data_IF_160499615478
#
_entry.id   IF_160499615478
#
_cell.length_a   1.000
_cell.length_b   1.000
_cell.length_c   1.000
_cell.angle_alpha   90.00
_cell.angle_beta   90.00
_cell.angle_gamma   90.00
#
_symmetry.space_group_name_H-M   'P 1'
#
loop_
_entity.id
_entity.type
_entity.pdbx_description
1 polymer ?
#
# COMPACT_ATOMS: atom_id res chain seq x y z
N UNK A 1 -35.32 -3.01 -0.52
CA UNK A 1 -34.30 -4.14 -0.33
C UNK A 1 -34.52 -5.18 0.14
N UNK A 2 -33.57 -6.24 0.32
CA UNK A 2 -33.76 -7.53 0.98
C UNK A 2 -33.28 -7.20 2.37
N UNK A 3 -33.90 -7.66 3.26
CA UNK A 3 -33.59 -7.50 4.97
C UNK A 3 -32.21 -8.07 4.57
N UNK A 4 -31.50 -8.75 3.78
CA UNK A 4 -30.80 -9.48 4.10
C UNK A 4 -29.05 -8.67 3.31
N UNK A 5 -29.54 -7.87 2.40
CA UNK A 5 -28.92 -7.16 1.73
C UNK A 5 -28.77 -6.24 2.46
N UNK A 6 -29.57 -5.54 3.41
CA UNK A 6 -29.20 -4.14 4.39
C UNK A 6 -28.07 -4.59 5.44
N UNK A 7 -28.51 -5.85 6.00
CA UNK A 7 -27.54 -6.45 7.08
C UNK A 7 -26.05 -6.51 6.59
N UNK A 8 -26.02 -7.24 5.58
CA UNK A 8 -24.82 -6.85 4.55
C UNK A 8 -23.87 -5.76 4.32
N UNK A 9 -24.94 -5.07 4.12
CA UNK A 9 -24.21 -3.66 3.32
C UNK A 9 -23.84 -2.92 5.18
N UNK A 10 -24.55 -3.16 6.11
CA UNK A 10 -24.51 -2.32 7.39
C UNK A 10 -23.19 -3.51 8.20
N UNK A 11 -23.24 -4.44 7.82
CA UNK A 11 -21.85 -5.25 8.41
C UNK A 11 -20.35 -4.84 8.31
N UNK A 12 -20.19 -3.46 8.11
CA UNK A 12 -18.84 -2.45 8.34
C UNK A 12 -17.78 -2.96 9.68
N UNK A 13 -16.78 -3.78 9.61
CA UNK A 13 -16.16 -3.47 10.85
C UNK A 13 -14.99 -2.54 11.28
N UNK A 14 -15.88 -1.33 12.00
CA UNK A 14 -15.24 -0.43 12.37
C UNK A 14 -13.72 -0.80 13.37
N UNK A 15 -12.39 -0.85 12.50
CA UNK A 15 -11.02 -1.00 12.88
C UNK A 15 -10.17 0.25 13.04
N UNK A 16 -10.10 1.24 14.49
CA UNK A 16 -10.02 2.24 14.84
C UNK A 16 -8.29 1.86 14.16
N UNK A 17 -7.84 1.18 14.77
CA UNK A 17 -6.25 1.05 14.27
C UNK A 17 -5.94 1.11 13.03
N UNK A 18 -6.93 0.85 11.84
CA UNK A 18 -6.73 0.61 10.31
C UNK A 18 -6.91 2.35 9.98
N UNK A 19 -7.94 2.81 10.45
CA UNK A 19 -7.99 4.29 10.20
C UNK A 19 -7.32 5.11 10.63
N UNK A 20 -6.95 5.13 11.47
CA UNK A 20 -5.69 5.74 12.65
C UNK A 20 -4.50 5.29 11.71
N UNK A 21 -4.11 4.29 11.20
CA UNK A 21 -3.13 4.04 10.34
C UNK A 21 -3.09 4.70 8.68
N UNK A 22 -4.27 4.74 8.42
CA UNK A 22 -4.70 4.89 7.01
C UNK A 22 -4.89 6.53 7.11
N UNK A 23 -5.14 7.50 8.19
CA UNK A 23 -5.34 8.49 8.21
C UNK A 23 -3.98 9.41 8.28
N UNK A 24 -3.18 8.56 8.48
CA UNK A 24 -1.90 9.20 9.63
C UNK A 24 -1.34 9.07 8.13
N UNK A 25 -1.34 8.26 7.58
CA UNK A 25 -0.65 8.16 6.21
C UNK A 25 -1.31 9.02 4.91
N UNK A 26 -2.36 9.35 4.93
CA UNK A 26 -3.35 10.13 4.31
C UNK A 26 -2.93 11.29 4.65
N UNK A 27 -3.19 11.73 5.70
CA UNK A 27 -2.51 12.99 6.52
C UNK A 27 -0.92 13.69 5.85
N UNK A 28 0.07 12.74 6.26
CA UNK A 28 1.35 12.96 5.91
C UNK A 28 1.29 13.03 4.54
N UNK A 29 1.26 12.42 3.56
CA UNK A 29 1.01 12.14 1.99
C UNK A 29 0.37 13.81 1.82
N UNK A 30 -0.87 13.99 1.75
CA UNK A 30 -1.29 15.04 1.30
C UNK A 30 -0.81 16.37 1.65
N UNK A 31 -0.40 16.57 2.96
CA UNK A 31 0.76 17.53 3.62
C UNK A 31 2.10 18.01 3.02
N UNK A 32 2.66 16.36 2.59
CA UNK A 32 4.04 16.32 1.51
C UNK A 32 3.88 16.83 0.55
N UNK A 33 2.62 16.61 -0.65
CA UNK A 33 1.87 17.11 -1.49
C UNK A 33 1.71 18.56 -1.27
N UNK A 34 0.99 19.26 -0.69
CA UNK A 34 0.55 20.42 -0.52
C UNK A 34 1.72 21.09 -0.45
N UNK A 35 2.54 20.91 0.44
CA UNK A 35 4.06 21.66 0.78
C UNK A 35 4.96 21.49 -0.63
N UNK A 36 5.31 20.71 -1.03
CA UNK A 36 5.94 20.30 -2.05
C UNK A 36 5.27 21.23 -3.20
N UNK A 37 4.23 21.23 -3.45
CA UNK A 37 3.28 22.02 -4.78
C UNK A 37 3.82 23.30 -4.27
N UNK A 38 3.47 24.27 -2.90
CA UNK A 38 4.11 25.31 -2.91
C UNK A 38 5.13 25.93 -2.91
N UNK A 39 6.23 25.11 -2.51
CA UNK A 39 7.65 25.70 -2.90
C UNK A 39 7.95 25.69 -3.55
N UNK A 40 7.30 24.53 -5.27
CA UNK A 40 8.16 25.05 -6.66
C UNK A 40 7.39 25.27 -7.64
N UNK A 41 6.30 25.72 -7.17
CA UNK A 41 4.97 26.38 -8.07
C UNK A 41 4.78 25.42 -9.10
N UNK A 42 5.38 24.59 -9.49
CA UNK A 42 4.89 23.95 -11.11
C UNK A 42 5.99 22.71 -11.11
N UNK A 43 6.23 22.18 -10.19
CA UNK A 43 6.92 20.55 -10.05
C UNK A 43 6.34 19.76 -10.57
N UNK A 44 6.74 19.21 -11.70
CA UNK A 44 6.66 17.95 -12.13
C UNK A 44 5.68 16.68 -11.58
N UNK A 45 6.50 16.50 -10.15
CA UNK A 45 6.05 15.08 -9.39
C UNK A 45 5.04 15.46 -8.63
N UNK A 46 4.52 16.91 -8.28
CA UNK A 46 3.23 17.03 -7.76
C UNK A 46 2.07 17.30 -8.29
N UNK A 47 1.98 16.72 -8.81
CA UNK A 47 0.56 16.12 -10.21
C UNK A 47 -0.66 15.73 -9.28
N UNK A 48 -1.90 16.83 -9.73
CA UNK A 48 -2.91 15.90 -8.79
C UNK A 48 -3.80 14.60 -9.25
N UNK A 49 -3.23 14.41 -10.31
CA UNK A 49 -3.03 12.54 -10.60
C UNK A 49 -3.03 12.15 -9.67
N UNK A 50 -1.67 11.99 -8.90
CA UNK A 50 -0.44 11.30 -7.95
C UNK A 50 -1.45 11.52 -6.27
N UNK A 51 -2.09 12.36 -6.48
CA UNK A 51 -2.67 12.89 -4.95
C UNK A 51 -4.31 11.84 -5.43
N UNK A 52 -4.76 11.61 -6.45
CA UNK A 52 -5.72 10.88 -6.74
C UNK A 52 -5.65 9.36 -6.58
N UNK A 53 -4.65 8.99 -7.35
CA UNK A 53 -4.41 7.32 -7.36
C UNK A 53 -4.32 7.15 -5.77
N UNK A 54 -3.55 8.24 -5.05
CA UNK A 54 -3.29 7.29 -3.59
C UNK A 54 -4.20 7.62 -2.87
N UNK A 55 -5.04 8.58 -2.97
CA UNK A 55 -6.36 8.20 -1.72
C UNK A 55 -7.71 7.41 -2.45
N UNK A 56 -7.58 7.17 -3.98
CA UNK A 56 -8.18 5.82 -4.38
C UNK A 56 -7.24 4.41 -4.11
N UNK A 57 -5.83 4.41 -3.82
CA UNK A 57 -5.62 2.89 -3.19
C UNK A 57 -5.98 3.24 -1.84
N UNK A 58 -5.87 4.35 -0.95
CA UNK A 58 -6.52 4.39 0.29
C UNK A 58 -7.67 3.76 0.71
N UNK A 59 -8.87 4.17 -0.47
CA UNK A 59 -10.05 3.79 -0.35
C UNK A 59 -10.50 2.48 -0.69
N UNK A 60 -9.54 1.69 -1.82
CA UNK A 60 -9.36 0.60 -2.12
C UNK A 60 -9.08 -0.33 -1.04
N UNK A 61 -8.35 -0.10 -0.17
CA UNK A 61 -7.66 -0.74 1.30
C UNK A 61 -9.23 -0.57 2.23
N UNK A 62 -9.64 0.43 2.22
CA UNK A 62 -10.93 0.66 3.51
C UNK A 62 -11.92 -0.52 2.99
N UNK A 63 -12.12 -0.36 1.91
CA UNK A 63 -12.95 -1.33 1.08
C UNK A 63 -12.80 -2.71 0.98
N UNK A 64 -11.79 -3.03 1.03
CA UNK A 64 -11.01 -4.64 1.14
C UNK A 64 -10.86 -5.11 2.86
N UNK A 65 -10.71 -3.78 3.94
CA UNK A 65 -10.56 -4.40 5.08
C UNK A 65 -11.69 -3.84 5.97
N UNK A 66 -12.83 -3.14 5.79
CA UNK A 66 -13.55 -2.24 6.43
C UNK A 66 -14.94 -2.93 6.12
N UNK A 67 -14.64 -2.76 4.63
CA UNK A 67 -16.19 -3.66 4.20
C UNK A 67 -16.84 -5.01 4.49
N UNK A 68 -17.56 -5.36 4.30
CA UNK A 68 -18.47 -7.09 4.18
C UNK A 68 -17.61 -7.81 4.04
N UNK A 69 -16.74 -7.41 2.60
CA UNK A 69 -16.12 -8.19 2.19
C UNK A 69 -14.87 -9.23 2.90
N UNK A 70 -14.49 -8.42 3.96
CA UNK A 70 -13.77 -8.93 4.69
C UNK A 70 -14.47 -10.29 5.57
N UNK A 71 -15.58 -9.65 6.24
CA UNK A 71 -16.11 -10.66 6.64
C UNK A 71 -16.47 -11.78 5.92
N UNK A 72 -17.32 -11.75 4.96
CA UNK A 72 -17.63 -12.62 4.03
C UNK A 72 -16.54 -13.59 3.31
N UNK A 73 -15.18 -13.07 3.33
CA UNK A 73 -13.82 -13.21 2.85
C UNK A 73 -13.88 -14.81 3.82
N UNK A 74 -14.06 -14.40 5.11
CA UNK A 74 -13.92 -15.41 5.81
C UNK A 74 -14.99 -16.44 5.87
N UNK A 75 -15.45 -16.15 5.38
CA UNK A 75 -16.98 -18.15 5.10
C UNK A 75 -16.90 -18.33 3.22
N UNK A 76 -16.64 -17.04 2.60
CA UNK A 76 -16.80 -17.85 1.00
C UNK A 76 -15.28 -17.58 0.25
N UNK A 77 -14.64 -18.39 -0.02
CA UNK A 77 -13.44 -18.69 -0.76
C UNK A 77 -13.92 -17.48 -2.09
N UNK A 78 -14.81 -17.60 -3.09
CA UNK A 78 -14.91 -16.32 -4.10
C UNK A 78 -14.53 -14.51 -3.53
N UNK A 79 -15.44 -14.31 -2.00
CA UNK A 79 -15.16 -13.09 -1.59
C UNK A 79 -13.67 -12.95 -1.33
N UNK A 80 -13.42 -13.75 -0.47
CA UNK A 80 -11.89 -13.77 -0.26
C UNK A 80 -10.40 -13.78 -1.23
N UNK A 81 -11.04 -14.21 -2.85
CA UNK A 81 -10.16 -13.67 -3.94
C UNK A 81 -10.94 -12.61 -4.06
N UNK A 82 -11.82 -11.72 -3.91
CA UNK A 82 -12.09 -10.90 -4.61
C UNK A 82 -11.50 -9.50 -3.70
N UNK A 83 -11.28 -10.11 -2.14
CA UNK A 83 -10.52 -9.27 -1.12
C UNK A 83 -8.74 -9.01 -1.73
N UNK A 84 -8.27 -10.19 -2.03
CA UNK A 84 -6.84 -10.36 -2.76
C UNK A 84 -6.77 -9.19 -3.84
N UNK A 85 -7.69 -9.72 -4.36
CA UNK A 85 -7.41 -9.02 -6.16
C UNK A 85 -7.93 -7.23 -5.47
N UNK A 86 -8.57 -7.07 -5.19
CA UNK A 86 -8.26 -5.30 -4.48
C UNK A 86 -6.89 -5.33 -4.27
N UNK A 87 -6.72 -5.95 -3.03
CA UNK A 87 -5.51 -5.03 -2.63
C UNK A 87 -4.50 -5.48 -3.11
N UNK A 88 -4.34 -5.87 -4.34
CA UNK A 88 -2.95 -6.75 -4.97
C UNK A 88 -3.10 -6.09 -6.53
N UNK A 89 -4.27 -5.76 -7.10
CA UNK A 89 -4.61 -5.43 -8.38
C UNK A 89 -5.23 -4.18 -8.56
N UNK A 90 -5.58 -3.49 -7.39
CA UNK A 90 -5.86 -2.21 -7.10
C UNK A 90 -5.27 -1.59 -6.79
N UNK A 91 -5.48 -1.28 -5.20
CA UNK A 91 -4.51 -0.65 -4.30
C UNK A 91 -3.08 -0.81 -4.43
N UNK A 92 -2.49 -1.89 -4.55
CA UNK A 92 -0.92 -1.79 -4.73
C UNK A 92 -0.58 -1.25 -5.85
N UNK A 93 -1.18 -0.93 -6.93
CA UNK A 93 -0.74 -0.61 -8.59
C UNK A 93 -0.87 1.14 -8.46
N UNK A 94 -1.94 1.19 -7.58
CA UNK A 94 -2.33 2.75 -7.76
C UNK A 94 -1.66 3.56 -6.88
N UNK A 95 -1.22 2.73 -5.61
CA UNK A 95 -0.22 3.01 -4.41
C UNK A 95 1.27 3.08 -5.25
N UNK A 96 1.54 2.58 -6.28
CA UNK A 96 3.02 2.62 -6.78
C UNK A 96 3.08 3.99 -7.61
N UNK A 97 1.53 3.89 -8.24
CA UNK A 97 1.74 5.26 -9.27
C UNK A 97 1.73 6.49 -8.52
N UNK A 98 1.21 6.78 -7.47
CA UNK A 98 1.15 7.47 -6.63
C UNK A 98 2.49 7.86 -6.36
N UNK A 99 3.54 6.89 -5.99
CA UNK A 99 4.77 7.58 -5.50
C UNK A 99 5.13 8.36 -4.27
N UNK A 100 4.79 7.50 -3.26
CA UNK A 100 4.30 8.21 -2.23
C UNK A 100 5.83 8.90 -1.42
N UNK A 101 7.08 7.86 -1.22
CA UNK A 101 8.00 8.00 -0.50
C UNK A 101 8.23 9.15 -0.76
N UNK A 102 8.38 9.70 -1.74
CA UNK A 102 8.94 11.26 -1.92
C UNK A 102 7.84 12.28 -0.71
N UNK A 103 6.89 12.02 -0.79
CA UNK A 103 5.19 12.97 -0.36
C UNK A 103 5.30 12.45 1.53
N UNK A 104 5.21 11.25 1.07
CA UNK A 104 5.70 10.93 3.08
C UNK A 104 6.41 12.15 3.45
N UNK A 105 7.73 11.66 2.95
CA UNK A 105 8.90 12.29 3.73
C UNK A 105 9.07 13.66 3.97
N UNK A 106 8.27 14.31 2.72
CA UNK A 106 7.59 16.13 2.93
C UNK A 106 6.48 16.26 4.05
N UNK A 107 6.09 15.48 4.23
CA UNK A 107 4.86 15.43 5.11
C UNK A 107 5.67 15.24 6.84
N UNK A 108 6.42 14.72 7.17
CA UNK A 108 7.12 14.53 8.26
C UNK A 108 7.09 15.95 8.80
N UNK A 109 7.59 16.66 10.03
CA UNK A 109 7.80 17.98 10.71
C UNK A 109 9.14 18.08 10.94
N UNK A 110 9.60 19.17 10.87
CA UNK A 110 11.31 19.51 10.53
C UNK A 110 12.37 18.68 10.90
N UNK A 111 12.38 18.14 12.10
CA UNK A 111 12.89 17.47 13.30
C UNK A 111 13.79 16.02 12.48
N UNK A 112 11.97 15.12 12.49
CA UNK A 112 12.72 13.88 11.82
C UNK A 112 12.24 13.90 10.60
N UNK A 113 11.64 14.85 9.44
CA UNK A 113 12.41 15.04 7.93
C UNK A 113 13.99 14.88 7.88
N UNK A 114 14.99 15.96 8.35
CA UNK A 114 15.86 15.85 8.54
C UNK A 114 16.66 14.03 8.74
N UNK A 115 16.40 14.30 9.65
CA UNK A 115 17.07 12.25 9.95
C UNK A 115 16.35 11.38 9.22
N UNK A 116 15.62 11.32 8.94
CA UNK A 116 14.81 10.30 7.84
C UNK A 116 15.73 10.65 6.12
N UNK A 117 15.60 11.80 5.84
CA UNK A 117 16.43 12.07 5.09
C UNK A 117 17.72 12.25 4.91
N UNK A 118 18.43 12.05 6.06
CA UNK A 118 19.89 11.91 6.02
C UNK A 118 19.90 10.42 5.73
N UNK A 119 19.20 9.54 6.79
CA UNK A 119 19.28 7.93 6.61
C UNK A 119 18.88 7.38 5.41
N UNK A 120 17.65 8.29 4.48
CA UNK A 120 17.69 7.24 2.88
C UNK A 120 18.85 7.99 2.47
N UNK A 121 19.11 9.22 2.43
CA UNK A 121 20.35 9.79 1.65
C UNK A 121 21.81 9.28 1.91
N UNK A 122 22.16 8.72 3.19
CA UNK A 122 23.02 7.59 3.39
C UNK A 122 23.18 6.12 2.86
N UNK A 123 21.69 5.60 3.06
CA UNK A 123 21.57 4.63 2.35
C UNK A 123 21.55 4.36 1.15
N UNK A 124 21.04 5.28 0.72
CA UNK A 124 20.72 5.29 -0.65
C UNK A 124 21.38 6.14 -1.99
N UNK A 125 22.70 6.22 -1.30
CA UNK A 125 24.18 7.35 -1.97
C UNK A 125 24.10 6.33 -3.03
N UNK A 126 24.93 6.99 -4.26
CA UNK A 126 24.87 6.53 -5.62
C UNK A 126 26.46 5.06 -5.34
N UNK A 127 27.31 5.22 -4.09
CA UNK A 127 27.91 4.10 -3.94
C UNK A 127 27.33 2.94 -3.25
N UNK A 128 26.49 3.02 -2.02
CA UNK A 128 25.79 2.59 -1.22
C UNK A 128 25.66 1.07 -1.25
N UNK A 129 26.34 -0.20 -0.85
CA UNK A 129 26.42 -1.44 -0.51
C UNK A 129 25.11 -2.19 -0.51
N UNK A 130 24.24 -1.09 -0.10
CA UNK A 130 22.54 -1.69 0.10
C UNK A 130 22.04 -1.63 -1.25
N UNK A 131 22.13 -0.14 -1.69
CA UNK A 131 21.81 -0.02 -3.14
C UNK A 131 21.95 -0.92 -4.33
N UNK A 132 23.32 -1.06 -4.21
CA UNK A 132 23.55 -2.13 -4.98
C UNK A 132 23.20 -3.69 -5.06
N UNK A 133 22.57 -3.79 -4.19
CA UNK A 133 22.44 -5.16 -3.30
C UNK A 133 21.14 -5.57 -3.86
N UNK A 134 19.89 -4.28 -3.20
CA UNK A 134 18.99 -4.02 -3.56
C UNK A 134 18.04 -3.98 -5.13
N UNK A 135 19.72 -3.11 -6.26
CA UNK A 135 19.26 -3.51 -7.41
C UNK A 135 19.31 -4.62 -8.16
N UNK A 136 20.04 -5.64 -7.71
CA UNK A 136 20.74 -7.03 -7.74
C UNK A 136 19.03 -7.98 -7.42
N UNK A 137 18.29 -8.06 -6.40
CA UNK A 137 17.39 -8.67 -5.92
C UNK A 137 16.45 -8.16 -6.36
N UNK A 138 15.97 -6.89 -6.83
CA UNK A 138 14.57 -6.24 -7.25
C UNK A 138 15.15 -6.50 -9.10
N UNK A 139 15.99 -7.12 -9.24
CA UNK A 139 16.14 -7.45 -11.33
C UNK A 139 14.69 -8.15 -11.30
N UNK A 140 14.32 -7.87 -12.76
CA UNK A 140 13.03 -8.89 -13.46
C UNK A 140 12.75 -9.74 -12.75
N UNK A 141 14.21 -10.68 -13.52
CA UNK A 141 14.02 -12.35 -13.41
C UNK A 141 14.12 -12.24 -11.71
N UNK A 142 14.62 -12.32 -10.81
CA UNK A 142 14.55 -12.51 -9.55
C UNK A 142 13.38 -12.11 -8.94
N UNK A 143 12.46 -11.11 -9.16
CA UNK A 143 11.25 -10.77 -8.69
C UNK A 143 10.63 -11.43 -9.11
N UNK A 144 10.29 -12.13 -10.59
CA UNK A 144 9.53 -12.44 -11.21
C UNK A 144 9.53 -14.81 -10.47
N UNK A 145 11.31 -14.51 -10.21
CA UNK A 145 11.29 -15.92 -9.91
C UNK A 145 10.82 -16.16 -8.63
N UNK A 146 10.65 -15.41 -7.56
CA UNK A 146 10.46 -14.88 -6.16
C UNK A 146 8.30 -15.26 -6.47
N UNK A 147 8.09 -14.39 -7.16
CA UNK A 147 6.55 -14.42 -7.33
C UNK A 147 6.08 -16.22 -7.66
N UNK A 148 6.83 -16.96 -8.57
CA UNK A 148 6.40 -17.87 -9.38
C UNK A 148 7.07 -18.85 -8.03
N UNK A 149 7.61 -18.51 -7.39
CA UNK A 149 8.15 -19.36 -6.48
C UNK A 149 7.35 -19.40 -4.97
N UNK A 150 6.81 -18.21 -4.59
CA UNK A 150 5.73 -17.68 -3.45
C UNK A 150 4.57 -18.44 -3.83
N UNK A 151 3.85 -18.58 -5.02
CA UNK A 151 3.02 -18.84 -5.83
C UNK A 151 2.69 -20.22 -5.89
N UNK A 152 3.68 -20.62 -6.00
CA UNK A 152 3.53 -22.54 -6.02
C UNK A 152 3.53 -22.76 -4.66
N UNK A 153 4.38 -22.42 -3.63
CA UNK A 153 4.78 -22.66 -2.47
C UNK A 153 3.48 -22.70 -1.85
N UNK A 154 2.74 -21.24 -2.13
CA UNK A 154 1.21 -21.34 -1.29
C UNK A 154 0.18 -22.25 -1.46
N UNK A 155 0.19 -22.56 -2.74
CA UNK A 155 -0.59 -23.84 -3.59
C UNK A 155 -0.34 -24.87 -3.48
N UNK A 156 0.97 -25.22 -2.65
CA UNK A 156 1.52 -26.94 -2.29
C UNK A 156 0.87 -27.54 -0.93
N UNK A 157 -0.27 -28.54 -1.38
CA UNK A 157 -1.10 -28.78 -0.28
C UNK A 157 -0.49 -29.90 0.33
N UNK A 158 0.97 -30.20 0.42
CA UNK A 158 1.81 -30.89 1.26
C UNK A 158 2.48 -29.67 2.30
N UNK A 159 3.05 -28.37 1.78
CA UNK A 159 3.49 -27.40 2.81
C UNK A 159 2.36 -27.21 4.00
N UNK A 160 1.18 -27.26 3.48
CA UNK A 160 -0.13 -26.81 4.26
C UNK A 160 -0.69 -27.96 5.37
N UNK A 161 -0.45 -29.24 4.40
CA UNK A 161 -0.69 -30.49 6.05
C UNK A 161 0.54 -30.76 6.56
N UNK A 162 1.78 -30.05 6.36
CA UNK A 162 3.06 -30.37 7.59
C UNK A 162 2.96 -29.18 8.69
N UNK A 163 2.04 -28.42 8.02
CA UNK A 163 1.95 -26.94 9.28
C UNK A 163 0.88 -27.66 10.02
N UNK A 164 -0.08 -28.24 9.68
CA UNK A 164 -1.32 -28.62 11.01
C UNK A 164 -1.07 -29.93 11.56
#
# INVERSE_FOLDING_TARGET
MSPELNALLTSWQWRPEILLLLGLFGTLYTMGWVRLRRRSGRNKLANGWRLFSYWLALTAIVLALLSPVDVLGSLLFYMHMIQHLLLTMVAAPLMMLANPMPFLIWGLPTRPRQTVGRALSHALHRQSRFRTILRRLTTPGICLGLMVVTLWVWHDGNLYNLAL
#
